data_IF_188284281626
#
_entry.id   IF_188284281626
#
_cell.length_a   1.000
_cell.length_b   1.000
_cell.length_c   1.000
_cell.angle_alpha   90.00
_cell.angle_beta   90.00
_cell.angle_gamma   90.00
#
_symmetry.space_group_name_H-M   'P 1'
#
loop_
_entity.id
_entity.type
_entity.pdbx_description
1 polymer ?
#
# COMPACT_ATOMS: atom_id res chain seq x y z
N UNK A 1 -18.88 -4.82 1.01
CA UNK A 1 -17.49 -3.93 0.13
C UNK A 1 -17.41 -4.47 -1.54
N UNK A 2 -17.71 -3.58 -2.35
CA UNK A 2 -17.74 -4.18 -3.81
C UNK A 2 -15.91 -4.53 -3.92
N UNK A 3 -16.04 -5.56 -4.86
CA UNK A 3 -14.37 -5.96 -4.94
C UNK A 3 -13.83 -4.98 -5.90
N UNK A 4 -14.95 -4.06 -6.85
CA UNK A 4 -13.71 -3.13 -7.73
C UNK A 4 -13.32 -2.34 -6.66
N UNK A 5 -14.62 -1.56 -5.58
CA UNK A 5 -14.22 -0.76 -4.79
C UNK A 5 -12.49 -0.88 -3.92
N UNK A 6 -12.42 -2.30 -3.60
CA UNK A 6 -11.63 -2.96 -3.03
C UNK A 6 -10.20 -2.42 -3.84
N UNK A 7 -10.58 -3.44 -5.04
CA UNK A 7 -8.91 -3.06 -6.11
C UNK A 7 -8.84 -1.48 -5.95
N UNK A 8 -9.82 -0.60 -6.57
CA UNK A 8 -9.38 1.02 -6.63
C UNK A 8 -8.56 1.03 -5.52
N UNK A 9 -8.96 0.47 -3.87
CA UNK A 9 -8.50 1.30 -2.21
C UNK A 9 -7.10 0.55 -2.89
N UNK A 10 -6.66 -0.75 -3.02
CA UNK A 10 -5.67 -1.34 -3.07
C UNK A 10 -4.33 -0.12 -4.06
N UNK A 11 -5.08 -0.55 -5.33
CA UNK A 11 -3.95 0.25 -6.23
C UNK A 11 -4.17 1.90 -5.47
N UNK A 12 -5.18 2.88 -4.64
CA UNK A 12 -4.63 4.04 -4.82
C UNK A 12 -3.82 3.37 -3.60
N UNK A 13 -3.69 3.18 -2.37
CA UNK A 13 -3.37 2.67 -1.58
C UNK A 13 -1.44 2.26 -1.87
N UNK A 14 -1.44 1.57 -2.63
CA UNK A 14 -0.01 1.21 -3.33
C UNK A 14 0.54 2.79 -4.01
N UNK A 15 -0.24 3.43 -5.03
CA UNK A 15 0.41 4.70 -5.68
C UNK A 15 0.62 5.91 -4.24
N UNK A 16 -0.41 5.72 -3.39
CA UNK A 16 0.29 7.21 -1.96
C UNK A 16 1.68 6.50 -1.44
N UNK A 17 1.94 4.89 -1.26
CA UNK A 17 2.99 4.90 -0.68
C UNK A 17 4.52 4.81 -1.50
N UNK A 18 4.49 4.63 -2.46
CA UNK A 18 5.33 4.92 -3.85
C UNK A 18 5.76 6.37 -3.93
N UNK A 19 4.33 7.47 -3.80
CA UNK A 19 5.00 8.72 -3.35
C UNK A 19 5.52 8.86 -2.99
N UNK A 20 5.14 8.34 -1.94
CA UNK A 20 5.69 8.96 0.00
C UNK A 20 7.45 8.30 -0.12
N UNK A 21 7.21 7.32 -0.34
CA UNK A 21 8.64 7.22 -1.04
C UNK A 21 10.14 7.75 -1.61
N UNK A 22 9.13 8.41 -2.80
CA UNK A 22 9.63 8.78 -3.76
C UNK A 22 10.09 10.32 -3.42
N UNK A 23 9.01 11.04 -2.17
CA UNK A 23 9.14 12.18 -1.78
C UNK A 23 10.32 12.65 -0.93
N UNK A 24 10.77 10.90 -0.17
CA UNK A 24 11.67 10.72 1.37
C UNK A 24 12.79 10.88 0.52
N UNK A 25 13.13 10.55 -0.63
CA UNK A 25 14.26 10.38 -1.90
C UNK A 25 14.72 8.62 -1.50
N UNK A 26 13.84 7.91 -0.87
CA UNK A 26 13.97 6.45 -0.65
C UNK A 26 14.03 5.10 -2.30
N UNK A 27 14.40 4.34 -2.04
CA UNK A 27 14.59 3.41 -2.95
C UNK A 27 12.63 3.04 -2.90
N UNK A 28 12.37 2.51 -4.26
CA UNK A 28 11.08 1.98 -4.80
C UNK A 28 11.12 0.34 -4.87
N UNK A 29 11.32 -0.02 -4.19
CA UNK A 29 11.20 -1.65 -3.77
C UNK A 29 10.24 -2.37 -2.91
N UNK A 30 9.93 -3.51 -3.59
CA UNK A 30 8.65 -4.39 -2.85
C UNK A 30 8.23 -4.18 -1.23
N UNK A 31 9.86 -4.20 -0.57
CA UNK A 31 10.06 -4.10 1.37
C UNK A 31 9.41 -2.99 1.41
N UNK A 32 10.08 -1.59 0.40
CA UNK A 32 10.02 -0.25 0.98
C UNK A 32 8.51 0.12 0.97
N UNK A 33 8.10 -0.13 0.10
CA UNK A 33 6.60 -0.37 -0.44
C UNK A 33 5.22 -0.86 1.04
N UNK A 34 6.24 -2.23 1.29
CA UNK A 34 5.08 -2.82 2.35
C UNK A 34 5.16 -2.14 3.44
N UNK A 35 6.33 -1.56 4.11
CA UNK A 35 6.73 -0.55 4.94
C UNK A 35 6.28 0.23 5.19
N UNK A 36 5.91 1.41 4.10
CA UNK A 36 4.92 2.76 3.66
C UNK A 36 3.76 2.20 3.74
N UNK A 37 3.28 1.24 3.17
CA UNK A 37 1.93 0.47 3.44
C UNK A 37 1.91 0.73 4.95
N UNK A 38 2.27 -0.20 5.64
CA UNK A 38 2.24 -0.62 6.87
C UNK A 38 2.45 1.16 7.62
N UNK A 39 2.92 1.72 7.37
CA UNK A 39 2.76 3.25 7.91
C UNK A 39 1.77 4.02 7.89
N UNK A 40 1.00 4.12 6.41
CA UNK A 40 -0.40 4.37 6.16
C UNK A 40 -1.06 3.84 6.50
N UNK A 41 -1.27 2.86 7.10
CA UNK A 41 -2.30 2.13 7.24
C UNK A 41 -2.97 2.77 8.52
N UNK A 42 -4.12 2.88 8.74
CA UNK A 42 -4.38 3.71 10.39
C UNK A 42 -4.86 2.02 11.07
N UNK A 43 -5.15 2.55 12.51
CA UNK A 43 -5.30 1.35 13.47
C UNK A 43 -6.56 0.20 12.80
N UNK A 44 -7.37 0.78 12.13
CA UNK A 44 -8.92 0.11 11.64
C UNK A 44 -8.16 -1.06 10.55
N UNK A 45 -8.87 -2.41 10.96
CA UNK A 45 -8.60 -3.61 9.54
C UNK A 45 -8.99 -2.96 8.50
N UNK A 46 -8.27 -2.78 7.42
CA UNK A 46 -8.43 -2.34 5.83
C UNK A 46 -7.82 -3.38 5.07
N UNK A 47 -8.94 -4.18 4.24
CA UNK A 47 -9.00 -4.90 3.83
C UNK A 47 -8.30 -4.40 2.10
N UNK A 48 -7.52 -3.48 1.67
CA UNK A 48 -7.16 -2.76 0.97
C UNK A 48 -5.43 -3.01 1.45
N UNK A 49 -5.38 -3.04 2.97
CA UNK A 49 -4.31 -2.89 3.54
C UNK A 49 -3.71 -4.46 2.82
N UNK A 50 -4.56 -5.36 3.36
CA UNK A 50 -4.15 -6.89 3.47
C UNK A 50 -3.99 -6.79 1.90
N UNK A 51 -4.57 -7.08 1.08
CA UNK A 51 -4.03 -7.35 -0.55
C UNK A 51 -2.76 -6.55 -1.20
N UNK A 52 -2.81 -5.20 -0.61
CA UNK A 52 -1.42 -4.67 -1.16
C UNK A 52 -0.25 -5.52 -0.80
N UNK A 53 -0.18 -5.84 0.84
CA UNK A 53 0.53 -6.49 1.47
C UNK A 53 0.84 -7.76 0.75
N UNK A 54 -0.53 -8.47 0.62
CA UNK A 54 0.19 -10.01 -0.14
C UNK A 54 0.42 -9.90 -1.84
N UNK A 55 0.07 -8.29 -2.08
CA UNK A 55 1.06 -8.26 -3.67
C UNK A 55 2.20 -8.01 -3.41
N UNK A 56 3.10 -7.96 -2.52
CA UNK A 56 4.34 -6.82 -2.26
C UNK A 56 4.89 -8.31 -1.31
N UNK A 57 4.89 -9.54 -1.04
CA UNK A 57 5.14 -10.89 -0.66
C UNK A 57 6.34 -11.43 -1.48
N UNK A 58 6.73 -10.74 -2.74
CA UNK A 58 7.81 -11.37 -2.70
C UNK A 58 9.17 -11.34 -3.16
#
# INVERSE_FOLDING_TARGET
MDMEKAQAATAQLIGDAVIQLIAEGRAVTNESIREMVELLADAEPDLAVEFAISMLRK
#
